data_IF_830614644575
#
_entry.id   IF_830614644575
#
_cell.length_a   1.000
_cell.length_b   1.000
_cell.length_c   1.000
_cell.angle_alpha   90.00
_cell.angle_beta   90.00
_cell.angle_gamma   90.00
#
_symmetry.space_group_name_H-M   'P 1'
#
loop_
_entity.id
_entity.type
_entity.pdbx_description
1 polymer ?
#
# COMPACT_ATOMS: atom_id res chain seq x y z
N UNK A 1 -18.19 14.77 8.36
CA UNK A 1 -17.52 14.01 8.71
C UNK A 1 -16.28 13.22 7.88
N UNK A 2 -15.56 13.22 8.23
CA UNK A 2 -13.97 12.67 7.24
C UNK A 2 -14.05 11.03 7.36
N UNK A 3 -14.02 10.55 5.90
CA UNK A 3 -14.11 9.63 5.58
C UNK A 3 -13.06 8.34 6.47
N UNK A 4 -12.14 8.93 7.14
CA UNK A 4 -11.55 8.10 7.86
C UNK A 4 -12.18 7.54 9.45
N UNK A 5 -13.15 8.76 9.51
CA UNK A 5 -13.84 8.52 11.07
C UNK A 5 -14.93 7.12 10.78
N UNK A 6 -15.40 7.44 9.17
CA UNK A 6 -16.39 5.83 8.49
C UNK A 6 -15.83 4.79 8.88
N UNK A 7 -14.32 4.86 8.42
CA UNK A 7 -13.54 3.29 8.50
C UNK A 7 -13.01 2.97 9.73
N UNK A 8 -13.16 3.80 10.84
CA UNK A 8 -13.03 3.83 12.02
C UNK A 8 -14.09 3.22 12.82
N UNK A 9 -15.25 3.67 12.58
CA UNK A 9 -16.36 2.84 13.19
C UNK A 9 -16.46 1.65 12.89
N UNK A 10 -16.88 1.41 11.42
CA UNK A 10 -17.06 0.04 10.84
C UNK A 10 -16.22 -0.85 11.58
N UNK A 11 -14.94 -1.00 11.43
CA UNK A 11 -13.74 -1.47 12.20
C UNK A 11 -13.53 -1.99 13.39
N UNK A 12 -14.34 -0.39 14.69
CA UNK A 12 -15.10 -0.99 15.75
C UNK A 12 -16.09 -2.12 15.76
N UNK A 13 -17.13 -1.97 15.02
CA UNK A 13 -18.45 -2.66 15.31
C UNK A 13 -18.54 -4.15 14.67
N UNK A 14 -17.22 -4.71 14.10
CA UNK A 14 -17.15 -5.82 13.22
C UNK A 14 -16.29 -6.76 14.17
N UNK A 15 -15.55 -5.78 15.12
CA UNK A 15 -14.28 -7.00 16.35
C UNK A 15 -15.00 -7.44 17.56
N UNK A 16 -16.34 -7.13 17.58
CA UNK A 16 -17.58 -7.25 18.88
C UNK A 16 -18.03 -9.29 18.89
N UNK A 17 -17.54 -9.61 17.99
CA UNK A 17 -18.65 -10.83 17.86
C UNK A 17 -17.50 -12.19 17.80
N UNK A 18 -17.13 -13.39 18.67
CA UNK A 18 -16.54 -14.48 18.60
C UNK A 18 -15.57 -14.45 19.37
N UNK A 19 -15.74 -14.56 20.39
CA UNK A 19 -14.92 -15.25 21.78
C UNK A 19 -15.43 -17.17 21.69
N UNK A 20 -14.59 -17.52 21.85
CA UNK A 20 -14.84 -19.05 21.61
C UNK A 20 -13.42 -19.98 21.71
N UNK A 21 -14.01 -19.70 23.03
CA UNK A 21 -12.52 -20.71 23.79
C UNK A 21 -12.01 -22.74 23.20
N UNK A 22 -10.88 -23.02 22.79
CA UNK A 22 -10.68 -24.35 23.25
C UNK A 22 -9.14 -24.73 23.60
N UNK A 23 -9.00 -25.60 24.30
CA UNK A 23 -7.60 -25.84 24.64
C UNK A 23 -6.73 -27.20 23.90
N UNK A 24 -5.30 -27.20 24.25
CA UNK A 24 -4.81 -28.46 24.37
C UNK A 24 -4.25 -29.76 22.86
N UNK A 25 -2.80 -29.12 22.66
CA UNK A 25 -2.01 -30.50 23.23
C UNK A 25 -0.70 -30.33 22.76
N UNK A 26 0.17 -30.41 23.57
CA UNK A 26 2.01 -30.75 23.30
C UNK A 26 2.17 -31.87 22.56
N UNK A 27 2.67 -31.90 21.31
CA UNK A 27 3.13 -33.31 21.36
C UNK A 27 4.57 -32.87 20.39
N UNK A 28 5.89 -33.31 21.16
CA UNK A 28 7.33 -32.89 20.44
C UNK A 28 7.73 -33.93 19.06
N UNK A 29 8.22 -33.11 18.38
CA UNK A 29 8.84 -34.15 17.26
C UNK A 29 9.59 -32.78 16.33
N UNK A 30 11.24 -32.89 16.74
CA UNK A 30 12.39 -31.99 15.74
C UNK A 30 12.47 -32.51 14.58
N UNK A 31 12.00 -31.82 13.71
CA UNK A 31 11.94 -31.80 12.38
C UNK A 31 13.54 -30.50 11.95
N UNK A 32 14.54 -30.67 11.65
CA UNK A 32 15.46 -29.57 11.07
C UNK A 32 14.68 -28.71 10.52
N UNK A 33 14.25 -27.30 10.43
CA UNK A 33 13.76 -26.65 9.74
C UNK A 33 14.50 -25.97 8.72
N UNK A 34 15.15 -26.74 7.10
CA UNK A 34 15.34 -26.11 5.83
C UNK A 34 14.69 -24.60 6.38
N UNK A 35 15.52 -23.33 6.81
CA UNK A 35 15.38 -22.27 6.44
C UNK A 35 14.82 -22.10 5.18
N UNK A 36 14.03 -21.98 4.52
CA UNK A 36 13.21 -21.67 2.87
C UNK A 36 13.53 -20.30 2.89
N UNK A 37 14.89 -19.51 2.05
CA UNK A 37 15.16 -18.04 2.30
C UNK A 37 13.40 -17.61 1.62
N UNK A 38 13.08 -16.58 2.02
CA UNK A 38 11.82 -15.66 1.63
C UNK A 38 12.50 -15.94 0.27
N UNK A 39 11.56 -15.50 -0.60
CA UNK A 39 11.45 -15.54 -2.04
C UNK A 39 12.54 -14.00 -1.91
N UNK A 40 13.52 -13.93 -2.20
CA UNK A 40 14.08 -13.23 -3.17
C UNK A 40 14.18 -13.96 -4.75
N UNK A 41 12.72 -13.23 -5.00
CA UNK A 41 12.57 -13.46 -6.16
C UNK A 41 13.46 -14.56 -7.44
N UNK A 42 12.94 -15.87 -7.41
CA UNK A 42 13.85 -16.88 -8.20
C UNK A 42 15.04 -15.98 -9.40
N UNK A 43 16.08 -16.11 -9.28
CA UNK A 43 16.68 -15.39 -10.48
C UNK A 43 16.10 -15.68 -11.82
N UNK A 44 15.07 -14.77 -12.61
CA UNK A 44 14.30 -14.78 -13.41
C UNK A 44 13.16 -14.72 -13.01
N UNK A 45 11.87 -14.09 -12.48
CA UNK A 45 10.92 -13.36 -12.15
C UNK A 45 10.91 -12.44 -12.13
N UNK A 46 9.82 -11.78 -13.02
CA UNK A 46 9.68 -11.00 -13.67
C UNK A 46 9.35 -9.18 -13.05
N UNK A 47 8.49 -9.66 -11.65
CA UNK A 47 8.61 -8.81 -10.31
C UNK A 47 8.64 -9.98 -9.07
N UNK A 48 8.87 -9.23 -8.12
CA UNK A 48 9.12 -9.39 -6.61
C UNK A 48 7.85 -9.35 -6.03
N UNK A 49 7.51 -9.83 -4.94
CA UNK A 49 6.18 -9.65 -3.95
C UNK A 49 6.67 -9.19 -2.05
N UNK A 50 6.00 -8.10 -2.12
CA UNK A 50 5.95 -7.55 -0.77
C UNK A 50 4.95 -7.87 -0.23
N UNK A 51 4.35 -7.30 1.06
CA UNK A 51 3.46 -7.22 2.31
C UNK A 51 3.35 -5.79 2.45
N UNK A 52 2.36 -5.37 2.08
CA UNK A 52 1.18 -4.08 2.42
C UNK A 52 1.05 -3.96 3.97
N UNK A 53 1.58 -3.20 4.97
CA UNK A 53 1.20 -3.28 6.38
C UNK A 53 -0.55 -2.98 6.72
N UNK A 54 -0.98 -2.46 5.67
CA UNK A 54 -2.40 -2.63 5.79
C UNK A 54 -3.35 -3.58 5.55
N UNK A 55 -2.91 -4.81 5.06
CA UNK A 55 -3.05 -6.32 4.86
C UNK A 55 -3.65 -6.45 6.26
N UNK A 56 -2.53 -6.22 7.54
CA UNK A 56 -3.14 -6.53 8.86
C UNK A 56 -3.63 -5.82 9.71
N UNK A 57 -3.92 -4.49 9.02
CA UNK A 57 -4.49 -3.43 9.64
C UNK A 57 -5.37 -3.78 11.23
N UNK A 58 -6.65 -4.95 10.92
CA UNK A 58 -7.25 -5.66 11.74
C UNK A 58 -6.81 -5.97 13.33
N UNK A 59 -5.80 -6.85 12.88
CA UNK A 59 -4.72 -7.24 13.95
C UNK A 59 -3.85 -5.91 14.98
N UNK A 60 -3.38 -5.28 13.97
CA UNK A 60 -3.20 -4.00 14.72
C UNK A 60 -3.65 -3.06 15.14
N UNK A 61 -4.77 -3.09 14.80
CA UNK A 61 -5.57 -2.15 15.66
C UNK A 61 -6.46 -2.07 16.89
N UNK A 62 -6.11 -4.24 16.87
CA UNK A 62 -6.79 -4.57 17.90
C UNK A 62 -5.85 -5.03 18.72
N UNK A 63 -4.67 -4.30 18.59
CA UNK A 63 -3.34 -4.63 19.58
C UNK A 63 -3.09 -6.35 19.49
N UNK A 64 -3.30 -6.86 18.58
CA UNK A 64 -2.79 -8.79 18.74
C UNK A 64 -1.59 -8.45 18.23
N UNK A 65 -0.77 -7.63 17.22
CA UNK A 65 0.47 -7.30 17.17
C UNK A 65 0.71 -5.77 17.23
N UNK A 66 1.69 -5.38 17.40
CA UNK A 66 2.36 -4.29 17.57
C UNK A 66 3.08 -3.91 15.84
N UNK A 67 3.54 -3.12 15.40
CA UNK A 67 4.25 -2.66 15.08
C UNK A 67 5.49 -2.75 14.29
N UNK A 68 6.41 -2.55 15.63
CA UNK A 68 7.55 -3.53 15.54
C UNK A 68 7.22 -4.94 15.09
N UNK A 69 6.38 -5.55 15.06
CA UNK A 69 6.08 -7.01 14.94
C UNK A 69 6.29 -7.49 13.37
N UNK A 70 5.75 -6.45 13.14
CA UNK A 70 5.25 -6.68 11.48
C UNK A 70 6.51 -7.31 10.49
N UNK A 71 7.74 -7.14 10.56
CA UNK A 71 8.89 -7.59 9.59
C UNK A 71 8.87 -9.06 10.03
N UNK A 72 8.50 -9.76 11.14
CA UNK A 72 8.60 -10.66 11.85
C UNK A 72 7.45 -11.53 11.31
N UNK A 73 6.35 -10.60 10.98
CA UNK A 73 4.88 -11.30 10.82
C UNK A 73 5.13 -11.47 8.93
N UNK A 74 5.87 -10.71 8.66
CA UNK A 74 6.10 -10.58 6.83
C UNK A 74 6.78 -11.68 6.63
N UNK A 75 8.21 -11.99 7.59
CA UNK A 75 9.16 -13.15 7.26
C UNK A 75 8.27 -14.98 7.44
N UNK A 76 6.95 -14.85 8.69
CA UNK A 76 6.45 -15.84 8.75
C UNK A 76 5.45 -16.35 7.60
N UNK A 77 4.97 -15.34 6.99
CA UNK A 77 4.08 -15.81 6.08
C UNK A 77 4.92 -15.65 4.76
N UNK A 78 6.17 -15.39 4.57
CA UNK A 78 6.76 -15.57 3.71
C UNK A 78 7.42 -14.81 2.66
N UNK A 79 7.40 -13.07 3.18
CA UNK A 79 7.40 -11.41 2.36
C UNK A 79 8.80 -11.50 2.95
N UNK A 80 9.64 -11.34 1.18
CA UNK A 80 11.05 -10.70 1.57
C UNK A 80 11.13 -9.37 1.92
N UNK A 81 9.69 -8.49 1.66
CA UNK A 81 9.38 -6.59 1.42
C UNK A 81 8.41 -6.29 2.21
N UNK A 82 8.58 -5.16 2.91
CA UNK A 82 7.39 -5.02 3.23
C UNK A 82 6.97 -3.34 3.23
N UNK A 83 6.07 -2.94 2.98
CA UNK A 83 5.57 -1.20 2.95
C UNK A 83 4.55 -0.73 3.72
N UNK A 84 5.28 0.03 4.89
CA UNK A 84 4.94 0.54 6.01
C UNK A 84 3.40 1.62 5.63
N UNK A 85 2.99 1.55 7.11
CA UNK A 85 1.25 2.76 6.87
C UNK A 85 1.75 3.69 8.13
N UNK A 86 1.73 5.03 8.33
CA UNK A 86 2.29 5.68 9.18
C UNK A 86 1.54 5.92 10.21
N UNK A 87 0.31 5.29 10.17
CA UNK A 87 -0.76 5.14 11.12
C UNK A 87 -0.11 4.49 12.24
N UNK A 88 0.23 3.38 12.12
CA UNK A 88 0.44 2.23 13.23
C UNK A 88 1.94 2.83 14.01
N UNK A 89 2.79 3.87 13.79
CA UNK A 89 4.08 4.60 13.99
C UNK A 89 4.11 6.04 13.98
N UNK A 90 2.83 6.42 14.22
CA UNK A 90 2.11 7.90 13.69
C UNK A 90 2.93 8.90 14.96
N UNK A 91 3.15 8.80 15.99
CA UNK A 91 4.01 9.54 17.06
C UNK A 91 5.36 9.22 17.30
N UNK A 92 6.19 8.17 16.24
CA UNK A 92 7.30 7.58 15.91
C UNK A 92 8.24 7.94 14.86
N UNK A 93 7.88 8.92 14.14
CA UNK A 93 8.17 9.73 12.96
C UNK A 93 9.86 10.09 13.32
N UNK A 94 9.56 10.73 13.75
CA UNK A 94 11.19 11.19 14.32
C UNK A 94 12.00 10.92 15.61
N UNK A 95 11.28 9.68 16.31
CA UNK A 95 11.99 8.62 17.54
C UNK A 95 13.14 7.61 16.69
N UNK A 96 14.28 8.22 16.92
CA UNK A 96 15.66 7.44 16.07
C UNK A 96 15.60 6.32 16.46
N UNK A 97 15.38 6.15 17.77
CA UNK A 97 15.53 4.56 18.57
C UNK A 97 14.62 3.76 18.38
N UNK A 98 13.16 4.55 17.81
CA UNK A 98 12.19 3.17 17.33
C UNK A 98 12.45 2.77 16.23
N UNK A 99 13.06 3.95 15.41
CA UNK A 99 13.03 3.58 13.64
C UNK A 99 14.76 2.55 13.59
N UNK A 100 15.63 2.74 14.62
CA UNK A 100 16.35 1.62 14.78
C UNK A 100 16.54 0.62 15.05
N UNK A 101 14.91 0.03 16.03
CA UNK A 101 14.36 -1.02 16.30
C UNK A 101 13.92 -1.61 15.34
N UNK A 102 13.07 -0.65 14.44
CA UNK A 102 12.40 -1.07 13.08
C UNK A 102 13.22 -2.08 12.51
N UNK A 103 14.29 -1.02 11.62
CA UNK A 103 15.54 -1.63 11.00
C UNK A 103 15.84 -2.73 11.41
N UNK A 104 16.46 -3.05 12.97
CA UNK A 104 16.90 -4.07 13.33
C UNK A 104 15.98 -5.06 13.22
N UNK A 105 15.00 -5.20 13.60
CA UNK A 105 13.74 -5.91 13.74
C UNK A 105 13.56 -6.73 12.04
N UNK A 106 13.59 -5.72 11.09
CA UNK A 106 13.74 -6.14 9.48
C UNK A 106 15.05 -6.85 8.76
N UNK A 107 16.00 -6.01 9.26
CA UNK A 107 17.27 -6.74 9.03
C UNK A 107 17.12 -8.74 10.00
N UNK A 108 16.63 -8.84 11.08
CA UNK A 108 16.59 -9.93 11.64
C UNK A 108 16.23 -10.91 11.07
N UNK A 109 14.55 -10.15 10.53
CA UNK A 109 14.09 -11.00 9.75
C UNK A 109 14.29 -11.39 7.94
N UNK A 110 15.71 -10.62 7.82
CA UNK A 110 15.91 -10.74 6.46
C UNK A 110 14.24 -10.02 5.41
N UNK A 111 14.45 -8.82 5.84
CA UNK A 111 12.85 -8.52 5.11
C UNK A 111 13.56 -7.01 4.59
N UNK A 112 13.40 -6.35 3.30
CA UNK A 112 13.26 -5.26 2.82
C UNK A 112 12.20 -4.10 2.98
N UNK A 113 12.73 -3.11 3.58
CA UNK A 113 11.89 -1.87 3.84
C UNK A 113 11.86 -1.16 2.67
N UNK A 114 10.40 -0.97 1.89
CA UNK A 114 10.39 -0.65 0.64
C UNK A 114 9.56 0.93 0.58
N UNK A 115 8.79 1.05 0.71
CA UNK A 115 8.20 2.41 1.20
C UNK A 115 7.17 2.74 2.60
N UNK A 116 6.96 4.29 2.81
CA UNK A 116 5.70 4.31 3.82
C UNK A 116 4.78 5.30 3.49
N UNK A 117 3.66 4.30 3.54
CA UNK A 117 1.91 5.05 3.31
C UNK A 117 1.46 6.38 3.82
N UNK A 118 2.02 7.34 3.89
CA UNK A 118 1.09 8.60 4.50
C UNK A 118 0.05 9.01 4.74
N UNK A 119 -1.23 8.89 5.19
CA UNK A 119 -2.05 9.12 5.98
C UNK A 119 -2.38 10.33 6.49
N UNK A 120 -3.13 11.41 6.55
CA UNK A 120 -3.85 12.07 7.16
C UNK A 120 -2.93 13.61 7.89
N UNK A 121 -1.62 13.78 6.74
CA UNK A 121 -0.92 14.83 6.79
C UNK A 121 -0.96 15.98 6.12
N UNK A 122 -2.64 15.94 5.80
CA UNK A 122 -3.56 16.84 4.61
C UNK A 122 -3.16 17.35 3.81
N UNK A 123 -4.10 17.82 3.12
CA UNK A 123 -3.96 17.84 1.29
C UNK A 123 -3.09 18.41 0.13
N UNK A 124 -2.48 17.62 -0.36
CA UNK A 124 -1.78 18.14 -1.44
C UNK A 124 -2.17 19.11 -2.15
N UNK A 125 -3.54 18.87 -2.32
CA UNK A 125 -4.32 19.45 -3.32
C UNK A 125 -5.19 20.83 -2.64
N UNK A 126 -4.82 21.27 -1.46
CA UNK A 126 -5.78 22.04 -1.28
C UNK A 126 -5.85 23.62 -1.57
N UNK A 127 -7.40 23.92 -1.72
CA UNK A 127 -7.42 25.42 -2.40
C UNK A 127 -6.62 26.00 -1.76
N UNK A 128 -6.24 26.04 -0.45
CA UNK A 128 -5.60 27.04 0.86
C UNK A 128 -4.42 26.44 0.19
N UNK A 129 -3.39 27.81 -0.64
CA UNK A 129 -1.88 27.91 -0.67
C UNK A 129 -1.39 27.53 0.92
N UNK A 130 -1.86 28.24 2.06
CA UNK A 130 -1.00 27.70 2.82
C UNK A 130 -1.21 26.66 3.65
N UNK A 131 -2.60 25.92 3.51
CA UNK A 131 -2.69 24.60 3.34
C UNK A 131 -1.95 23.53 2.98
N UNK A 132 -2.12 23.85 1.48
CA UNK A 132 -0.98 22.93 0.94
C UNK A 132 0.86 22.92 1.31
N UNK A 133 1.03 24.33 1.72
CA UNK A 133 2.59 24.59 2.46
C UNK A 133 2.49 24.15 3.68
N UNK A 134 1.21 23.61 4.81
CA UNK A 134 1.30 23.09 5.98
C UNK A 134 1.19 21.43 5.83
N UNK A 135 0.24 21.35 4.89
CA UNK A 135 0.60 19.71 4.11
C UNK A 135 2.45 19.16 3.90
N UNK A 136 2.39 19.79 3.56
CA UNK A 136 4.05 19.64 2.52
C UNK A 136 4.79 19.51 3.78
N UNK A 137 5.02 20.44 4.60
CA UNK A 137 5.70 20.28 5.75
C UNK A 137 5.30 19.13 6.77
N UNK A 138 4.00 18.70 6.67
CA UNK A 138 3.71 17.84 7.46
C UNK A 138 4.76 16.38 6.97
N UNK A 139 4.67 16.12 5.71
CA UNK A 139 5.25 15.13 5.34
C UNK A 139 6.80 14.71 5.58
N UNK A 140 7.57 16.27 5.85
CA UNK A 140 8.48 16.18 5.66
C UNK A 140 9.12 15.05 6.63
N UNK A 141 8.53 15.16 8.21
CA UNK A 141 9.04 13.71 9.23
C UNK A 141 8.87 12.65 8.14
N UNK A 142 8.26 12.54 7.16
CA UNK A 142 7.56 11.08 6.92
C UNK A 142 9.07 10.69 5.81
N UNK A 143 9.45 11.30 5.32
CA UNK A 143 10.52 11.33 4.45
C UNK A 143 11.81 11.17 5.40
N UNK A 144 11.91 11.87 6.40
CA UNK A 144 13.07 11.56 7.40
C UNK A 144 13.22 9.93 8.00
N UNK A 145 11.98 9.65 8.24
CA UNK A 145 11.89 8.35 8.59
C UNK A 145 11.98 7.38 7.42
N UNK A 146 11.55 7.33 6.30
CA UNK A 146 11.84 6.32 5.18
C UNK A 146 13.26 6.30 4.82
N UNK A 147 13.74 7.85 4.70
CA UNK A 147 15.48 7.20 4.15
C UNK A 147 15.69 7.10 5.71
N UNK A 148 15.73 7.18 7.09
CA UNK A 148 16.51 6.19 8.15
C UNK A 148 15.59 4.98 7.71
N UNK A 149 14.73 4.33 7.47
CA UNK A 149 14.82 2.95 7.13
C UNK A 149 15.18 2.14 5.55
N UNK A 150 15.26 3.37 5.21
CA UNK A 150 16.15 2.49 3.93
C UNK A 150 15.23 2.73 2.80
N UNK A 151 14.00 2.97 2.68
CA UNK A 151 12.98 3.02 1.79
C UNK A 151 13.64 3.93 0.89
N UNK A 152 12.30 3.26 -0.44
CA UNK A 152 12.81 4.25 -1.87
C UNK A 152 11.87 5.28 -2.18
N UNK A 153 10.78 5.34 -1.42
CA UNK A 153 9.42 6.02 -1.52
C UNK A 153 8.95 6.27 0.04
N UNK A 154 8.48 7.30 -0.23
CA UNK A 154 6.26 7.88 0.41
C UNK A 154 5.36 7.50 -0.56
N UNK A 155 4.20 7.01 -0.04
CA UNK A 155 2.94 6.90 -0.69
C UNK A 155 2.46 8.33 0.09
N UNK A 156 1.30 8.88 -0.76
CA UNK A 156 0.78 10.21 -0.32
C UNK A 156 -0.52 10.01 -1.45
N UNK A 157 -1.57 11.21 -0.75
CA UNK A 157 -2.74 10.98 -1.53
C UNK A 157 -2.81 12.80 -2.27
N UNK A 158 -3.58 12.57 -3.89
CA UNK A 158 -3.51 13.60 -4.53
C UNK A 158 -4.82 14.18 -3.96
N UNK A 159 -5.54 14.28 -2.99
CA UNK A 159 -6.46 15.06 -2.37
C UNK A 159 -6.48 16.76 -2.44
N UNK A 160 -7.73 16.69 -3.40
CA UNK A 160 -7.93 18.44 -3.45
C UNK A 160 -9.94 18.20 -3.84
N UNK A 161 -9.88 19.57 -3.91
CA UNK A 161 -11.18 19.85 -4.58
C UNK A 161 -11.62 21.52 -5.17
N UNK A 162 -12.65 21.34 -6.20
CA UNK A 162 -12.76 22.46 -7.05
C UNK A 162 -13.14 21.21 -8.10
N UNK A 163 -13.24 22.21 -9.53
CA UNK A 163 -13.31 21.57 -10.73
C UNK A 163 -12.43 20.27 -11.07
N UNK A 164 -12.24 19.62 -12.47
CA UNK A 164 -11.50 18.28 -12.77
C UNK A 164 -10.05 19.31 -12.88
N UNK A 165 -9.84 20.52 -13.83
CA UNK A 165 -8.75 21.25 -14.14
C UNK A 165 -8.25 21.92 -12.61
N UNK A 166 -8.95 22.18 -11.96
CA UNK A 166 -9.14 23.03 -10.79
C UNK A 166 -8.08 21.81 -9.95
N UNK A 167 -8.31 20.74 -9.43
CA UNK A 167 -7.98 20.01 -8.37
C UNK A 167 -6.42 18.93 -9.10
N UNK A 168 -6.36 19.31 -10.50
CA UNK A 168 -5.28 18.72 -11.03
C UNK A 168 -4.04 19.79 -10.86
N UNK A 169 -4.71 20.73 -11.05
CA UNK A 169 -3.62 21.98 -11.22
C UNK A 169 -3.11 22.30 -9.57
N UNK A 170 -3.92 22.05 -8.36
CA UNK A 170 -3.77 21.75 -6.90
C UNK A 170 -2.85 21.11 -6.80
N UNK A 171 -2.91 19.71 -6.85
CA UNK A 171 -2.83 18.30 -6.75
C UNK A 171 -1.42 18.44 -6.84
N UNK A 172 -0.70 18.89 -8.66
CA UNK A 172 0.12 19.26 -9.08
C UNK A 172 1.18 20.38 -8.50
N UNK A 173 0.55 21.55 -7.89
CA UNK A 173 1.57 22.31 -7.61
C UNK A 173 2.09 21.99 -5.47
N UNK A 174 1.13 21.28 -5.27
CA UNK A 174 1.39 20.45 -3.82
C UNK A 174 2.75 19.19 -3.94
N UNK A 175 1.99 18.68 -5.28
CA UNK A 175 3.08 17.46 -5.39
C UNK A 175 4.84 17.21 -5.71
N UNK A 176 4.34 18.92 -6.58
CA UNK A 176 5.83 19.59 -7.15
C UNK A 176 6.78 19.69 -6.07
N UNK A 177 6.18 20.36 -5.33
CA UNK A 177 7.27 21.26 -3.63
C UNK A 177 7.57 20.16 -2.82
N UNK A 178 6.66 18.68 -3.16
CA UNK A 178 6.58 17.75 -1.91
C UNK A 178 8.01 16.85 -2.87
N UNK A 179 7.88 16.77 -3.97
CA UNK A 179 9.21 15.77 -4.54
C UNK A 179 10.70 16.71 -5.02
N UNK A 180 10.43 18.37 -4.94
CA UNK A 180 11.53 19.16 -4.53
C UNK A 180 12.13 18.92 -2.57
N UNK A 181 11.40 18.73 -2.33
CA UNK A 181 11.41 18.65 -0.71
C UNK A 181 12.54 16.97 -0.54
N UNK A 182 11.79 16.31 -1.38
CA UNK A 182 12.24 14.96 -1.72
C UNK A 182 13.14 14.43 -2.28
N UNK A 183 13.82 15.47 -3.02
CA UNK A 183 15.07 15.54 -3.45
C UNK A 183 16.34 15.08 -2.61
N UNK A 184 16.38 16.01 -1.75
CA UNK A 184 17.41 15.82 -0.07
C UNK A 184 17.81 14.88 0.25
N UNK A 185 16.72 14.02 0.36
CA UNK A 185 16.64 12.65 0.97
C UNK A 185 16.60 11.14 -0.14
N UNK A 186 16.71 11.87 -1.59
CA UNK A 186 16.74 10.80 -2.50
C UNK A 186 15.76 9.74 -2.93
N UNK A 187 14.29 10.22 -2.39
CA UNK A 187 13.45 9.51 -2.16
C UNK A 187 12.57 10.32 -3.07
N UNK A 188 11.02 8.95 -3.66
CA UNK A 188 10.43 9.19 -4.36
C UNK A 188 9.00 9.38 -3.59
N UNK A 189 8.20 10.69 -4.37
CA UNK A 189 7.12 10.99 -3.98
C UNK A 189 5.59 10.28 -5.24
N UNK A 190 5.24 9.03 -4.51
CA UNK A 190 4.13 8.04 -5.11
C UNK A 190 2.65 8.29 -5.05
N UNK A 191 1.91 8.74 -5.55
CA UNK A 191 0.62 8.30 -5.36
C UNK A 191 -0.25 7.09 -5.39
N UNK A 192 -0.81 6.92 -4.83
CA UNK A 192 -1.69 5.68 -4.65
C UNK A 192 -3.64 6.62 -5.60
N UNK A 193 -3.96 5.57 -6.65
CA UNK A 193 -5.58 5.88 -6.69
C UNK A 193 -6.40 5.89 -5.43
N UNK A 194 -6.61 6.29 -4.81
CA UNK A 194 -7.59 6.40 -3.22
C UNK A 194 -8.84 7.07 -3.30
N UNK A 195 -9.36 7.14 -3.84
CA UNK A 195 -10.47 7.60 -4.10
C UNK A 195 -11.29 9.13 -4.83
N UNK A 196 -12.03 9.25 -4.98
CA UNK A 196 -12.40 10.45 -5.54
C UNK A 196 -11.79 10.79 -6.83
N UNK A 197 -11.40 11.89 -7.64
CA UNK A 197 -10.56 12.07 -8.89
C UNK A 197 -9.52 11.24 -9.02
N UNK A 198 -8.88 11.05 -7.41
CA UNK A 198 -7.18 10.16 -7.85
C UNK A 198 -7.80 8.88 -8.19
N UNK A 199 -8.90 8.15 -7.81
CA UNK A 199 -9.79 7.01 -8.76
C UNK A 199 -9.63 6.87 -10.49
N UNK A 200 -9.50 7.80 -10.41
CA UNK A 200 -9.68 8.16 -12.28
C UNK A 200 -8.22 7.93 -12.98
N UNK A 201 -7.86 6.76 -13.29
CA UNK A 201 -6.59 6.86 -13.75
C UNK A 201 -6.16 8.05 -14.78
N UNK A 202 -6.92 8.73 -15.79
CA UNK A 202 -6.65 9.63 -16.60
C UNK A 202 -6.41 10.81 -15.97
N UNK A 203 -7.24 11.29 -15.05
CA UNK A 203 -6.87 12.76 -14.15
C UNK A 203 -5.95 12.21 -13.23
N UNK A 204 -5.40 11.09 -12.33
CA UNK A 204 -4.34 10.93 -11.75
C UNK A 204 -3.10 11.34 -12.92
N UNK A 205 -2.94 10.65 -13.78
CA UNK A 205 -1.95 10.57 -14.86
C UNK A 205 -1.62 12.11 -15.34
N UNK A 206 -2.79 12.81 -15.45
CA UNK A 206 -2.39 13.82 -16.01
C UNK A 206 -2.14 14.92 -14.50
N UNK A 207 -2.42 14.86 -13.39
CA UNK A 207 -1.45 15.38 -12.63
C UNK A 207 0.08 14.78 -12.23
N UNK A 208 0.43 13.67 -13.02
CA UNK A 208 1.36 13.26 -12.92
C UNK A 208 2.25 14.30 -13.82
N UNK A 209 1.78 14.24 -15.45
CA UNK A 209 2.07 14.55 -16.44
C UNK A 209 2.50 16.34 -16.15
N UNK A 210 1.78 17.14 -15.28
CA UNK A 210 1.61 18.56 -14.68
C UNK A 210 2.56 18.74 -13.69
N UNK A 211 3.19 17.70 -12.75
CA UNK A 211 4.15 17.63 -12.13
C UNK A 211 5.23 17.78 -12.57
N UNK A 212 5.88 17.08 -13.71
CA UNK A 212 6.79 16.73 -14.42
C UNK A 212 8.07 17.07 -13.66
N UNK A 213 8.18 16.04 -12.85
CA UNK A 213 9.62 15.66 -11.80
C UNK A 213 9.85 14.17 -11.82
N UNK A 214 11.19 13.99 -11.80
CA UNK A 214 11.40 12.80 -11.70
C UNK A 214 11.26 11.68 -10.84
N UNK A 215 11.02 12.24 -9.53
CA UNK A 215 10.66 11.79 -8.72
C UNK A 215 9.33 11.54 -8.14
N UNK A 216 8.51 12.20 -9.25
CA UNK A 216 7.29 11.85 -8.88
C UNK A 216 6.92 10.61 -9.73
N UNK A 217 5.65 10.03 -9.29
CA UNK A 217 5.23 8.76 -9.49
C UNK A 217 3.97 7.98 -8.87
N UNK A 218 3.75 7.17 -9.56
CA UNK A 218 1.72 6.50 -8.89
C UNK A 218 2.80 5.03 -8.25
N UNK A 219 1.28 4.50 -7.98
CA UNK A 219 1.09 2.85 -6.77
C UNK A 219 0.32 2.46 -7.46
N UNK A 220 0.00 2.00 -8.94
CA UNK A 220 -1.90 1.98 -9.07
C UNK A 220 -1.70 0.18 -8.18
N UNK A 221 -2.82 0.71 -7.80
CA UNK A 221 -3.47 -0.34 -6.86
C UNK A 221 -4.83 -0.98 -7.36
N UNK A 222 -5.09 -2.15 -7.48
CA UNK A 222 -6.18 -2.80 -8.20
C UNK A 222 -7.33 -3.02 -8.30
N UNK A 223 -7.82 -2.32 -6.77
CA UNK A 223 -9.20 -2.50 -5.83
C UNK A 223 -9.63 -0.68 -6.34
N UNK A 224 -9.11 -0.26 -6.03
CA UNK A 224 -9.24 1.72 -5.57
C UNK A 224 -9.76 2.31 -6.28
N UNK A 225 -10.98 1.77 -7.28
CA UNK A 225 -11.36 2.58 -8.62
C UNK A 225 -12.96 3.28 -8.41
N UNK A 226 -13.25 3.76 -6.83
CA UNK A 226 -14.36 4.22 -6.45
C UNK A 226 -14.54 5.79 -6.89
N UNK A 227 -15.14 6.35 -7.49
CA UNK A 227 -15.03 8.09 -7.59
C UNK A 227 -15.58 8.53 -6.26
N UNK A 228 -16.91 7.89 -6.39
CA UNK A 228 -17.80 8.48 -5.27
C UNK A 228 -18.41 7.29 -4.04
N UNK A 229 -17.90 7.17 -2.63
CA UNK A 229 -17.94 6.21 -1.89
C UNK A 229 -19.91 6.19 -1.22
N UNK A 230 -20.14 7.44 -1.87
CA UNK A 230 -21.61 7.83 -1.59
C UNK A 230 -22.26 6.63 -2.39
N UNK A 231 -22.00 6.55 -3.68
CA UNK A 231 -22.40 5.43 -4.39
C UNK A 231 -21.72 4.08 -5.05
N UNK A 232 -21.40 3.16 -4.04
CA UNK A 232 -20.64 2.28 -4.03
C UNK A 232 -21.51 1.37 -5.02
N UNK A 233 -22.93 0.91 -5.03
CA UNK A 233 -23.70 0.26 -5.73
C UNK A 233 -23.93 0.56 -6.96
N UNK A 234 -23.35 1.63 -7.64
CA UNK A 234 -23.67 2.39 -8.60
C UNK A 234 -22.34 2.04 -9.73
N UNK A 235 -23.05 1.60 -10.76
CA UNK A 235 -21.61 1.11 -12.01
C UNK A 235 -20.96 2.64 -12.47
N UNK A 236 -21.14 4.10 -12.38
CA UNK A 236 -21.18 4.71 -12.76
C UNK A 236 -20.16 5.47 -11.91
N UNK A 237 -20.75 5.13 -10.36
CA UNK A 237 -19.62 5.51 -9.22
C UNK A 237 -17.59 4.75 -9.37
N UNK A 238 -17.74 3.70 -10.13
CA UNK A 238 -16.85 3.13 -10.43
C UNK A 238 -15.91 3.58 -11.48
N UNK A 239 -14.33 3.80 -11.83
CA UNK A 239 -13.55 3.99 -12.68
C UNK A 239 -13.36 2.40 -13.60
N UNK A 240 -13.12 1.95 -15.04
CA UNK A 240 -13.06 0.84 -15.46
C UNK A 240 -11.56 0.67 -14.81
N UNK A 241 -11.10 -0.35 -13.84
CA UNK A 241 -9.91 -0.90 -12.98
C UNK A 241 -8.48 -0.82 -13.85
N UNK A 242 -9.39 -2.00 -15.00
CA UNK A 242 -7.98 -2.33 -16.04
C UNK A 242 -7.19 -0.84 -16.43
N UNK A 243 -8.24 -0.59 -17.16
CA UNK A 243 -8.08 0.85 -17.90
C UNK A 243 -7.19 2.01 -17.15
N UNK A 244 -7.62 1.74 -15.69
CA UNK A 244 -7.41 2.92 -14.92
C UNK A 244 -5.67 1.98 -14.46
N UNK A 245 -5.52 1.07 -14.33
CA UNK A 245 -3.94 0.60 -14.09
C UNK A 245 -3.28 0.72 -15.24
N UNK A 246 -4.10 0.69 -16.46
CA UNK A 246 -2.83 0.76 -17.79
C UNK A 246 -2.25 2.29 -17.74
N UNK A 247 -3.50 3.21 -17.56
CA UNK A 247 -3.19 4.78 -17.47
C UNK A 247 -2.01 5.40 -16.39
N UNK A 248 -2.33 4.35 -15.62
CA UNK A 248 -0.86 4.61 -14.44
C UNK A 248 0.28 3.92 -14.21
N UNK A 249 0.68 2.38 -15.49
CA UNK A 249 1.72 2.02 -15.61
C UNK A 249 3.11 2.96 -15.63
N UNK A 250 2.98 3.77 -16.92
CA UNK A 250 3.89 4.80 -17.18
C UNK A 250 4.51 5.31 -16.12
N UNK A 251 3.73 5.65 -15.29
CA UNK A 251 4.50 6.43 -13.93
C UNK A 251 4.88 5.43 -12.90
N UNK A 252 4.29 4.29 -12.62
CA UNK A 252 4.56 3.48 -11.75
C UNK A 252 6.04 2.98 -11.25
N UNK A 253 6.01 3.62 -9.64
CA UNK A 253 7.31 2.97 -9.25
C UNK A 253 6.98 2.44 -7.93
N UNK A 254 5.76 1.60 -7.60
CA UNK A 254 5.26 0.38 -6.91
C UNK A 254 4.09 0.04 -7.07
N UNK A 255 3.25 -0.87 -7.22
CA UNK A 255 1.93 -1.49 -7.39
C UNK A 255 1.35 -2.24 -6.07
N UNK A 256 0.25 -2.14 -6.00
CA UNK A 256 -0.72 -2.57 -4.80
C UNK A 256 -1.71 -3.36 -5.37
N UNK A 257 -1.57 -4.85 -4.96
CA UNK A 257 -1.92 -6.14 -4.85
C UNK A 257 -3.48 -5.78 -4.60
N UNK A 258 -4.32 -5.19 -4.34
CA UNK A 258 -5.52 -5.34 -3.34
C UNK A 258 -6.48 -6.40 -4.03
N UNK A 259 -6.36 -7.04 -2.65
CA UNK A 259 -7.50 -8.15 -2.90
C UNK A 259 -8.85 -8.46 -2.00
N UNK A 260 -9.65 -9.19 -1.89
CA UNK A 260 -10.53 -9.11 -0.88
C UNK A 260 -11.43 -10.59 -0.68
N UNK A 261 -11.61 -11.49 -1.66
CA UNK A 261 -12.22 -12.45 -1.34
C UNK A 261 -11.66 -13.48 -2.75
N UNK A 262 -12.04 -14.73 -2.48
CA UNK A 262 -11.24 -15.76 -3.14
C UNK A 262 -11.87 -17.28 -3.59
N UNK A 263 -12.52 -17.20 -4.67
CA UNK A 263 -12.88 -18.64 -5.22
C UNK A 263 -11.98 -19.58 -4.74
N UNK A 264 -13.19 -21.09 -4.85
CA UNK A 264 -12.10 -22.50 -4.55
C UNK A 264 -10.86 -22.58 -5.21
N UNK A 265 -10.77 -22.39 -6.24
CA UNK A 265 -9.10 -22.35 -6.99
C UNK A 265 -8.39 -21.64 -6.70
N UNK A 266 -9.00 -20.50 -5.80
CA UNK A 266 -7.62 -19.71 -5.21
C UNK A 266 -7.59 -18.12 -6.01
N UNK A 267 -8.66 -17.65 -6.81
CA UNK A 267 -8.77 -16.70 -7.61
C UNK A 267 -9.10 -15.19 -7.24
N UNK A 268 -8.79 -14.39 -6.80
CA UNK A 268 -9.51 -13.25 -6.48
C UNK A 268 -10.42 -12.88 -7.20
N UNK A 269 -12.28 -12.67 -6.54
CA UNK A 269 -13.43 -12.59 -7.19
C UNK A 269 -13.48 -11.08 -8.10
N UNK A 270 -13.26 -10.05 -7.19
CA UNK A 270 -13.59 -8.53 -7.76
C UNK A 270 -12.39 -8.08 -8.76
N UNK A 271 -11.88 -9.00 -8.88
CA UNK A 271 -10.44 -8.65 -10.39
C UNK A 271 -9.87 -9.42 -10.43
N UNK A 272 -9.94 -9.80 -12.08
CA UNK A 272 -8.75 -10.53 -12.88
C UNK A 272 -7.69 -10.14 -12.62
N UNK A 273 -6.83 -11.18 -12.11
CA UNK A 273 -5.68 -10.83 -11.82
C UNK A 273 -4.58 -11.49 -12.70
N UNK A 274 -4.85 -12.25 -13.81
CA UNK A 274 -4.26 -12.50 -15.11
C UNK A 274 -3.96 -11.42 -15.92
N UNK A 275 -5.41 -10.82 -16.08
CA UNK A 275 -5.62 -9.59 -16.74
C UNK A 275 -4.97 -8.46 -16.55
N UNK A 276 -4.87 -8.19 -15.10
CA UNK A 276 -4.19 -6.91 -14.49
C UNK A 276 -2.93 -7.29 -14.57
N UNK A 277 -1.92 -8.36 -14.12
CA UNK A 277 -0.77 -8.73 -15.03
C UNK A 277 -0.30 -8.75 -15.62
N UNK A 278 -1.10 -9.07 -16.67
CA UNK A 278 -0.88 -9.10 -18.35
C UNK A 278 -0.58 -7.30 -18.40
N UNK A 279 -1.76 -6.28 -17.94
CA UNK A 279 -0.91 -4.71 -18.04
C UNK A 279 0.16 -4.43 -17.39
N UNK A 280 0.17 -5.28 -16.14
CA UNK A 280 1.39 -4.66 -15.58
C UNK A 280 3.19 -5.12 -16.29
N UNK A 281 2.61 -6.42 -16.60
CA UNK A 281 3.67 -6.82 -17.20
C UNK A 281 4.13 -6.19 -18.91
N UNK A 282 3.05 -6.09 -20.15
CA UNK A 282 3.09 -4.94 -20.90
C UNK A 282 3.68 -3.65 -21.18
N UNK A 283 3.37 -3.37 -19.81
CA UNK A 283 4.22 -1.42 -19.32
C UNK A 283 5.47 -1.90 -19.29
N UNK A 284 6.02 -3.30 -18.79
CA UNK A 284 7.72 -3.46 -18.66
C UNK A 284 7.89 -2.90 -17.26
N UNK A 285 7.29 -3.10 -16.39
CA UNK A 285 7.54 -3.10 -14.74
C UNK A 285 8.22 -4.51 -14.42
N UNK A 286 8.92 -4.15 -13.63
CA UNK A 286 10.16 -4.86 -12.98
C UNK A 286 10.47 -4.91 -11.39
N UNK A 287 9.51 -4.29 -10.75
CA UNK A 287 9.56 -3.86 -9.43
C UNK A 287 8.90 -4.54 -8.00
N UNK A 288 8.47 -3.94 -7.41
CA UNK A 288 8.05 -4.98 -6.50
C UNK A 288 6.38 -4.34 -6.50
N UNK A 289 5.39 -5.74 -6.52
CA UNK A 289 4.07 -5.19 -6.13
C UNK A 289 3.45 -5.83 -4.94
N UNK A 290 2.98 -5.25 -4.73
CA UNK A 290 2.64 -5.24 -2.30
C UNK A 290 1.19 -6.09 -2.47
N UNK A 291 1.40 -6.78 -1.88
CA UNK A 291 -0.17 -7.40 -1.54
C UNK A 291 -0.82 -6.69 0.04
N UNK A 292 -1.80 -6.18 -0.80
CA UNK A 292 -3.09 -5.73 0.32
C UNK A 292 -4.00 -6.60 -0.01
N UNK A 293 -4.55 -7.45 1.47
CA UNK A 293 -5.77 -7.81 1.30
C UNK A 293 -6.74 -7.42 2.76
N UNK A 294 -7.57 -6.15 1.87
CA UNK A 294 -8.78 -6.41 2.69
C UNK A 294 -10.04 -7.16 3.27
N UNK A 295 -10.06 -8.12 2.82
CA UNK A 295 -11.22 -8.86 2.95
C UNK A 295 -11.98 -9.10 4.42
N UNK A 296 -13.09 -9.90 4.51
CA UNK A 296 -13.73 -10.19 5.75
C UNK A 296 -13.72 -11.78 5.71
N UNK A 297 -13.67 -12.41 4.69
CA UNK A 297 -13.77 -13.84 4.00
C UNK A 297 -12.62 -14.73 5.44
N UNK A 298 -11.62 -14.36 5.03
CA UNK A 298 -10.27 -15.15 5.88
C UNK A 298 -10.03 -14.20 6.65
N UNK A 299 -8.72 -14.43 7.71
CA UNK A 299 -7.88 -14.11 8.66
C UNK A 299 -6.87 -13.52 7.66
N UNK A 300 -6.52 -12.02 8.36
CA UNK A 300 -5.57 -11.04 7.63
C UNK A 300 -4.48 -11.83 7.06
N UNK A 301 -3.39 -12.91 7.69
CA UNK A 301 -2.60 -13.26 7.30
C UNK A 301 -2.34 -14.26 6.40
N UNK A 302 -3.83 -15.01 7.08
CA UNK A 302 -4.43 -16.57 5.29
C UNK A 302 -4.29 -15.44 4.28
N UNK A 303 -5.54 -14.09 4.36
CA UNK A 303 -5.93 -13.62 3.04
C UNK A 303 -4.75 -13.13 2.24
N UNK A 304 -3.85 -12.72 2.97
CA UNK A 304 -2.28 -12.22 2.60
C UNK A 304 -1.62 -13.24 1.97
N UNK A 305 -1.42 -14.25 2.17
CA UNK A 305 -0.76 -15.71 2.39
C UNK A 305 -1.66 -16.17 0.70
N UNK A 306 -2.84 -15.56 0.25
CA UNK A 306 -4.07 -16.35 -0.41
C UNK A 306 -3.40 -15.14 -1.59
N UNK A 307 -3.30 -14.04 -1.81
CA UNK A 307 -2.95 -13.21 -2.61
C UNK A 307 -1.62 -13.33 -3.34
N UNK A 308 -0.64 -13.47 -2.24
CA UNK A 308 0.57 -13.83 -2.89
C UNK A 308 0.89 -15.36 -3.30
N UNK A 309 -0.05 -16.39 -2.85
CA UNK A 309 -0.06 -17.42 -4.01
C UNK A 309 -0.60 -17.45 -5.04
N UNK A 310 -1.48 -16.42 -5.31
CA UNK A 310 -1.97 -16.11 -6.36
C UNK A 310 -1.08 -14.82 -7.52
N UNK A 311 -0.24 -14.55 -6.86
CA UNK A 311 0.88 -13.69 -7.62
C UNK A 311 1.88 -14.42 -7.98
N UNK A 312 1.95 -15.31 -7.46
CA UNK A 312 3.21 -16.80 -7.61
C UNK A 312 2.63 -17.47 -8.79
N UNK A 313 2.01 -18.09 -8.39
CA UNK A 313 1.02 -18.80 -9.93
C UNK A 313 0.93 -17.94 -11.19
N UNK A 314 0.41 -17.27 -10.97
CA UNK A 314 0.30 -16.01 -12.74
C UNK A 314 1.69 -16.26 -13.22
N UNK A 315 2.91 -15.49 -11.68
CA UNK A 315 3.86 -14.91 -12.06
C UNK A 315 4.92 -16.08 -12.44
N UNK A 316 4.85 -17.32 -12.21
CA UNK A 316 5.71 -18.60 -12.86
C UNK A 316 4.84 -19.66 -13.55
N UNK A 317 3.26 -19.27 -14.17
CA UNK A 317 3.14 -19.96 -15.11
C UNK A 317 2.79 -19.34 -16.14
N UNK A 318 3.16 -18.26 -16.15
CA UNK A 318 3.14 -17.14 -17.55
C UNK A 318 4.26 -16.78 -18.60
#
# INVERSE_FOLDING_TARGET
MNEQEITRREAVKLGLLGAGAASGLLLGGGALAETRRADAGGAGAWFRISLAQWSLHKLLFAGEIDNLDFAGEARVMGFGAIEYVNAFFKDKAEDIAYLNEMNKRASDAGVEQLLIMCDGEGNLGDPSESARNVAVSNHKKWLEAAKQLGCHSIRVNAASSGTWEEQQRLASDGLRSLCELAEAYGLNVIVENHGGLSSNGKWLSGVMELVDHPRVGTLPDFGNFCLDWSRVDEADAWYDRYRGVEELMPFAKAVSAKSHAFDDDGNETGTDYERMLKIVKDAGYRGWIGVEYEGGGLDPRAGSVATKKLLERIRDGG
#
